data_IF_063297629300
#
_entry.id   IF_063297629300
#
_cell.length_a   1.000
_cell.length_b   1.000
_cell.length_c   1.000
_cell.angle_alpha   90.00
_cell.angle_beta   90.00
_cell.angle_gamma   90.00
#
_symmetry.space_group_name_H-M   'P 1'
#
loop_
_entity.id
_entity.type
_entity.pdbx_description
1 polymer ?
#
# COMPACT_ATOMS: atom_id res chain seq x y z
N UNK A 1 8.02 -16.21 12.29
CA UNK A 1 6.59 -16.29 11.53
C UNK A 1 6.10 -16.96 9.96
N UNK A 2 5.37 -17.85 9.91
CA UNK A 2 6.27 -18.29 8.84
C UNK A 2 4.70 -17.62 7.83
N UNK A 3 5.26 -16.95 6.47
CA UNK A 3 4.23 -16.95 5.52
C UNK A 3 3.51 -17.59 4.61
N UNK A 4 3.01 -17.90 4.73
CA UNK A 4 2.00 -18.87 3.64
C UNK A 4 1.40 -17.85 2.05
N UNK A 5 1.69 -18.46 1.07
CA UNK A 5 1.37 -17.75 -0.02
C UNK A 5 0.82 -18.89 -1.28
N UNK A 6 -0.44 -18.39 -1.36
CA UNK A 6 -1.55 -18.97 -1.94
C UNK A 6 -2.38 -18.76 -3.25
N UNK A 7 -3.21 -19.38 -4.06
CA UNK A 7 -3.58 -18.70 -4.81
C UNK A 7 -4.92 -19.23 -5.24
N UNK A 8 -5.86 -18.17 -5.40
CA UNK A 8 -7.31 -18.47 -5.29
C UNK A 8 -7.80 -18.44 -6.57
N UNK A 9 -8.17 -19.90 -7.43
CA UNK A 9 -9.36 -19.73 -8.30
C UNK A 9 -10.83 -19.57 -8.30
N UNK A 10 -10.93 -18.51 -9.41
CA UNK A 10 -12.48 -18.36 -8.92
C UNK A 10 -12.98 -17.50 -10.66
N UNK A 11 -13.80 -18.27 -11.37
CA UNK A 11 -14.50 -17.50 -12.64
C UNK A 11 -13.32 -17.31 -13.63
N UNK A 12 -12.05 -18.17 -13.67
CA UNK A 12 -10.80 -18.85 -14.87
C UNK A 12 -10.16 -17.73 -14.54
N UNK A 13 -10.24 -16.78 -13.26
CA UNK A 13 -9.12 -15.73 -12.79
C UNK A 13 -8.76 -16.53 -11.71
N UNK A 14 -7.18 -15.78 -11.53
CA UNK A 14 -6.33 -15.99 -10.65
C UNK A 14 -6.25 -14.87 -9.93
N UNK A 15 -5.85 -14.95 -7.93
CA UNK A 15 -5.48 -14.36 -6.98
C UNK A 15 -4.77 -14.79 -6.02
N UNK A 16 -3.27 -13.79 -6.48
CA UNK A 16 -2.49 -14.38 -5.46
C UNK A 16 -2.30 -13.95 -4.31
N UNK A 17 -2.19 -14.35 -2.92
CA UNK A 17 -2.61 -13.70 -2.10
C UNK A 17 -1.45 -14.30 -1.00
N UNK A 18 -1.06 -13.75 0.24
CA UNK A 18 -0.48 -13.85 1.59
C UNK A 18 -0.99 -14.28 2.69
N UNK A 19 -0.69 -15.08 3.37
CA UNK A 19 -1.23 -14.86 4.91
C UNK A 19 0.22 -14.97 6.05
N UNK A 20 0.18 -13.83 7.42
CA UNK A 20 0.98 -14.28 8.55
C UNK A 20 0.29 -13.84 9.25
N UNK A 21 0.77 -14.43 10.73
CA UNK A 21 -0.05 -14.60 12.02
C UNK A 21 -1.05 -15.36 11.69
N UNK A 22 -1.86 -15.13 12.70
CA UNK A 22 -2.78 -16.26 12.98
C UNK A 22 -4.14 -15.29 13.72
N UNK A 23 -4.01 -14.17 14.19
CA UNK A 23 -5.52 -13.28 15.04
C UNK A 23 -5.94 -12.44 13.99
N UNK A 24 -6.85 -11.31 14.73
CA UNK A 24 -7.02 -10.66 13.69
C UNK A 24 -6.96 -10.48 12.62
N UNK A 25 -8.34 -10.38 11.90
CA UNK A 25 -7.67 -10.25 9.94
C UNK A 25 -7.42 -9.05 10.16
N UNK A 26 -6.43 -8.44 9.12
CA UNK A 26 -6.66 -7.15 8.60
C UNK A 26 -6.01 -7.53 6.83
N UNK A 27 -6.88 -6.67 5.86
CA UNK A 27 -6.75 -7.14 4.94
C UNK A 27 -5.92 -5.96 4.04
N UNK A 28 -4.94 -6.35 3.29
CA UNK A 28 -3.91 -5.00 2.78
C UNK A 28 -3.61 -4.87 1.66
N UNK A 29 -3.74 -3.92 1.31
CA UNK A 29 -3.63 -3.76 -0.13
C UNK A 29 -2.42 -2.76 -0.44
N UNK A 30 -1.57 -3.48 -0.82
CA UNK A 30 -0.36 -3.14 -1.23
C UNK A 30 -0.51 -1.97 -1.93
N UNK A 31 1.28 -1.32 -1.77
CA UNK A 31 1.14 -0.10 -2.85
C UNK A 31 1.37 -0.33 -4.44
N UNK A 32 2.14 0.38 -4.92
CA UNK A 32 2.65 0.22 -6.32
C UNK A 32 3.69 -0.35 -6.20
N UNK A 33 3.95 -1.38 -7.53
CA UNK A 33 5.22 -2.36 -7.63
C UNK A 33 5.39 -3.33 -6.96
N UNK A 34 4.33 -3.23 -5.79
CA UNK A 34 4.59 -4.44 -4.60
C UNK A 34 3.95 -5.73 -5.26
N UNK A 35 3.51 -6.60 -4.27
CA UNK A 35 2.78 -7.81 -4.03
C UNK A 35 2.84 -8.74 -2.96
N UNK A 36 1.92 -9.65 -2.63
CA UNK A 36 1.68 -10.58 -1.59
C UNK A 36 3.30 -10.65 -0.66
N UNK A 37 4.25 -10.51 -1.06
CA UNK A 37 5.43 -10.59 -0.46
C UNK A 37 5.43 -9.35 0.20
N UNK A 38 5.02 -8.54 0.24
CA UNK A 38 4.80 -6.88 1.39
C UNK A 38 5.30 -6.95 2.39
N UNK A 39 6.14 -6.67 3.53
CA UNK A 39 6.67 -6.77 4.87
C UNK A 39 6.97 -5.76 5.46
N UNK A 40 6.22 -4.62 5.14
CA UNK A 40 6.67 -3.35 6.01
C UNK A 40 5.45 -2.78 6.97
N UNK A 41 5.99 -2.63 8.08
CA UNK A 41 5.01 -2.55 8.97
C UNK A 41 4.19 -3.84 9.65
N UNK A 42 4.28 -5.26 8.97
CA UNK A 42 3.97 -6.25 9.45
C UNK A 42 4.20 -6.86 10.72
N UNK A 43 5.19 -6.84 11.20
CA UNK A 43 6.15 -7.49 12.54
C UNK A 43 5.22 -6.61 13.72
N UNK A 44 5.47 -5.30 13.51
CA UNK A 44 4.47 -5.22 14.96
C UNK A 44 3.26 -5.37 14.61
N UNK A 45 2.06 -5.40 13.47
CA UNK A 45 0.99 -5.76 13.53
C UNK A 45 1.02 -7.43 14.29
N UNK A 46 1.50 -8.35 13.56
CA UNK A 46 1.71 -10.12 13.95
C UNK A 46 1.73 -9.84 15.57
N UNK A 47 2.73 -9.19 16.11
CA UNK A 47 3.36 -8.96 17.14
C UNK A 47 2.43 -8.72 18.39
N UNK A 48 1.39 -8.03 17.60
CA UNK A 48 -0.16 -7.66 18.51
C UNK A 48 -0.97 -7.68 18.39
N UNK A 49 -1.13 -9.80 18.30
CA UNK A 49 -1.94 -10.17 17.48
C UNK A 49 -3.10 -10.39 16.42
N UNK A 50 -2.93 -9.54 15.44
CA UNK A 50 -3.15 -9.66 14.08
C UNK A 50 -2.81 -10.80 13.01
N UNK A 51 -3.78 -11.04 12.23
CA UNK A 51 -3.47 -12.07 10.70
C UNK A 51 -3.04 -11.15 9.95
N UNK A 52 -2.12 -11.00 9.16
CA UNK A 52 -2.20 -10.12 7.70
C UNK A 52 -2.19 -11.09 6.47
N UNK A 53 -2.86 -10.32 5.73
CA UNK A 53 -3.74 -11.18 4.77
C UNK A 53 -3.50 -10.18 3.62
N UNK A 54 -2.70 -10.15 2.48
CA UNK A 54 -2.31 -9.45 1.67
C UNK A 54 -2.21 -10.02 0.20
N UNK A 55 -3.70 -9.74 -0.65
CA UNK A 55 -3.51 -10.34 -1.79
C UNK A 55 -2.38 -9.32 -2.86
N UNK A 56 -1.88 -9.99 -3.70
CA UNK A 56 -1.18 -9.48 -4.98
C UNK A 56 -2.72 -8.77 -5.63
N UNK A 57 -2.57 -7.15 -5.99
CA UNK A 57 -3.16 -6.52 -6.60
C UNK A 57 -3.76 -6.85 -8.11
N UNK A 58 -4.78 -6.54 -8.92
CA UNK A 58 -4.72 -6.83 -10.24
C UNK A 58 -3.31 -6.64 -11.34
N UNK A 59 -2.90 -7.42 -11.61
CA UNK A 59 -2.40 -7.40 -12.84
C UNK A 59 -0.59 -7.33 -12.00
N UNK A 60 -0.28 -7.93 -10.58
CA UNK A 60 0.50 -8.21 -10.10
C UNK A 60 0.97 -9.51 -9.39
N UNK A 61 1.96 -9.99 -9.01
CA UNK A 61 2.14 -11.24 -8.99
C UNK A 61 1.69 -12.13 -9.63
N UNK A 62 0.94 -13.28 -9.01
CA UNK A 62 0.44 -14.64 -9.69
C UNK A 62 -1.21 -13.84 -10.45
N UNK A 63 -1.50 -12.70 -9.95
CA UNK A 63 -3.11 -12.12 -9.96
C UNK A 63 -3.71 -12.27 -11.63
N UNK A 64 -4.35 -12.56 -11.60
CA UNK A 64 -5.13 -11.93 -13.64
C UNK A 64 -4.97 -10.73 -13.35
N UNK A 65 -4.66 -10.11 -14.72
CA UNK A 65 -4.86 -8.27 -15.02
C UNK A 65 -6.55 -8.38 -14.95
N UNK A 66 -6.90 -9.18 -15.46
CA UNK A 66 -9.19 -9.33 -16.01
C UNK A 66 -9.44 -8.80 -15.01
N UNK A 67 -9.06 -8.88 -13.52
CA UNK A 67 -9.58 -8.83 -11.99
C UNK A 67 -9.77 -7.21 -11.79
N UNK A 68 -8.57 -6.52 -12.50
CA UNK A 68 -8.57 -5.05 -12.50
C UNK A 68 -9.02 -4.38 -13.88
N UNK A 69 -10.05 -4.86 -14.22
CA UNK A 69 -10.61 -4.12 -15.49
C UNK A 69 -11.21 -2.96 -15.37
N UNK A 70 -12.03 -2.56 -13.94
CA UNK A 70 -12.09 -1.76 -12.92
C UNK A 70 -11.92 -1.75 -11.81
N UNK A 71 -11.88 -0.47 -10.73
CA UNK A 71 -12.06 -0.92 -9.15
C UNK A 71 -13.46 -1.64 -8.44
N UNK A 72 -14.28 -1.18 -9.12
CA UNK A 72 -15.72 -2.39 -8.99
C UNK A 72 -15.13 -3.74 -8.98
N UNK A 73 -14.75 -4.24 -9.92
CA UNK A 73 -14.31 -5.84 -10.95
C UNK A 73 -13.18 -6.10 -9.69
N UNK A 74 -12.51 -5.57 -9.36
CA UNK A 74 -11.40 -5.68 -8.50
C UNK A 74 -12.01 -6.07 -7.14
N UNK A 75 -13.01 -4.82 -6.71
CA UNK A 75 -12.92 -5.22 -5.00
C UNK A 75 -14.26 -6.20 -4.83
N UNK A 76 -14.72 -6.96 -5.95
CA UNK A 76 -15.78 -7.79 -6.00
C UNK A 76 -14.87 -9.14 -5.90
N UNK A 77 -14.19 -9.25 -6.15
CA UNK A 77 -12.80 -10.52 -6.48
C UNK A 77 -11.83 -10.64 -5.21
N UNK A 78 -11.19 -9.27 -4.67
CA UNK A 78 -11.22 -9.21 -3.28
C UNK A 78 -12.49 -9.45 -2.45
N UNK A 79 -13.78 -9.43 -2.60
CA UNK A 79 -14.74 -9.68 -1.66
C UNK A 79 -15.03 -11.59 -1.63
N UNK A 80 -14.66 -11.83 -2.94
CA UNK A 80 -14.53 -13.06 -3.10
C UNK A 80 -13.86 -14.22 -2.35
N UNK A 81 -12.60 -13.40 -2.26
CA UNK A 81 -11.11 -13.65 -1.40
C UNK A 81 -11.44 -13.70 -0.11
N UNK A 82 -12.18 -12.96 0.59
CA UNK A 82 -12.26 -13.18 1.94
C UNK A 82 -13.67 -14.13 1.99
N UNK A 83 -14.88 -14.29 1.09
CA UNK A 83 -15.65 -15.14 1.54
C UNK A 83 -14.71 -16.97 1.49
N UNK A 84 -13.73 -16.76 0.87
CA UNK A 84 -12.95 -18.21 0.31
C UNK A 84 -12.30 -18.45 1.59
N UNK A 85 -11.55 -16.98 2.30
CA UNK A 85 -10.83 -17.52 3.51
C UNK A 85 -11.89 -17.55 4.78
N UNK A 86 -13.23 -17.58 4.54
CA UNK A 86 -14.11 -17.44 5.33
C UNK A 86 -14.12 -16.39 6.19
N UNK A 87 -13.93 -15.41 6.17
CA UNK A 87 -13.44 -14.21 6.62
C UNK A 87 -14.90 -12.99 6.17
N UNK A 88 -15.61 -12.92 7.36
CA UNK A 88 -16.69 -12.32 7.56
C UNK A 88 -16.52 -10.51 7.79
N UNK A 89 -15.41 -10.28 8.38
CA UNK A 89 -15.31 -9.07 8.72
C UNK A 89 -13.83 -8.87 8.98
N UNK A 90 -13.10 -7.62 8.15
CA UNK A 90 -11.58 -7.17 8.02
C UNK A 90 -11.48 -6.08 8.88
N UNK A 91 -10.31 -5.67 9.56
CA UNK A 91 -9.34 -4.54 9.17
C UNK A 91 -8.75 -4.11 7.95
N UNK A 92 -9.55 -3.17 7.09
CA UNK A 92 -8.43 -2.49 5.91
C UNK A 92 -7.36 -1.96 5.78
N UNK A 93 -6.28 -2.14 5.48
CA UNK A 93 -4.88 -1.40 5.57
C UNK A 93 -4.66 -1.06 3.98
N UNK A 94 -4.73 0.45 3.65
CA UNK A 94 -4.29 0.40 2.36
C UNK A 94 -3.46 1.81 2.42
N UNK A 95 -2.10 1.14 1.26
CA UNK A 95 -1.00 1.52 1.59
C UNK A 95 -0.63 2.57 0.07
N UNK A 96 -0.40 3.41 -0.16
CA UNK A 96 0.38 4.32 -1.26
C UNK A 96 -1.02 3.93 -2.25
N UNK A 97 -0.45 3.16 -3.75
CA UNK A 97 -1.57 3.33 -4.23
C UNK A 97 -2.44 2.31 -4.63
N UNK A 98 -2.29 1.36 -3.29
CA UNK A 98 -3.22 0.71 -2.39
C UNK A 98 -4.36 1.34 -2.17
N UNK A 99 -4.47 3.11 -2.31
CA UNK A 99 -5.77 3.61 -1.65
C UNK A 99 -7.00 3.60 -2.37
N UNK A 100 -7.10 3.76 -3.62
CA UNK A 100 -8.44 3.37 -4.32
C UNK A 100 -8.72 2.67 -4.41
N UNK A 101 -8.26 1.42 -4.14
CA UNK A 101 -9.13 -0.18 -3.73
C UNK A 101 -9.41 -0.23 -2.41
N UNK A 102 -8.76 0.55 -1.04
CA UNK A 102 -9.16 0.69 0.33
C UNK A 102 -10.61 1.46 0.16
N UNK A 103 -10.39 2.63 -0.19
CA UNK A 103 -11.67 3.52 -0.49
C UNK A 103 -12.97 2.80 -0.96
N UNK A 104 -12.67 2.35 -1.98
CA UNK A 104 -13.67 2.09 -3.27
C UNK A 104 -14.33 0.70 -1.92
N UNK A 105 -13.35 -0.52 -1.54
CA UNK A 105 -13.92 -1.19 -0.99
C UNK A 105 -14.74 -1.01 0.37
N UNK A 106 -14.02 0.16 0.82
CA UNK A 106 -14.66 0.34 2.57
C UNK A 106 -16.12 1.05 2.07
N UNK A 107 -16.47 2.10 1.32
CA UNK A 107 -17.43 2.54 0.19
C UNK A 107 -18.65 1.67 0.11
N UNK A 108 -18.23 0.52 -0.89
CA UNK A 108 -19.14 -0.58 -1.20
C UNK A 108 -19.67 -1.48 -0.11
N UNK A 109 -18.21 -2.05 0.43
CA UNK A 109 -18.68 -2.94 1.49
C UNK A 109 -18.77 -2.86 2.87
N UNK A 110 -19.67 -1.77 3.13
CA UNK A 110 -19.22 -1.30 4.81
C UNK A 110 -19.71 -2.21 5.73
N UNK A 111 -20.59 -3.62 5.46
CA UNK A 111 -20.56 -4.03 6.20
C UNK A 111 -19.39 -5.34 6.41
N UNK A 112 -18.48 -5.41 5.55
CA UNK A 112 -17.13 -6.57 5.54
C UNK A 112 -16.27 -5.71 6.28
N UNK A 113 -15.87 -4.18 6.29
CA UNK A 113 -14.98 -3.52 7.47
C UNK A 113 -15.13 -2.97 8.48
N UNK A 114 -14.28 -3.03 9.24
CA UNK A 114 -14.12 -3.14 10.55
C UNK A 114 -13.79 -1.60 10.87
N UNK A 115 -12.72 -0.94 10.24
CA UNK A 115 -12.24 0.18 9.92
C UNK A 115 -11.13 0.06 8.99
N UNK A 116 -10.70 1.33 8.15
CA UNK A 116 -9.55 1.91 7.25
C UNK A 116 -8.44 2.49 8.14
N UNK A 117 -7.76 1.61 7.22
CA UNK A 117 -5.94 2.64 7.62
C UNK A 117 -5.54 2.80 6.51
N UNK A 118 -5.64 4.25 6.30
CA UNK A 118 -5.01 4.87 4.83
C UNK A 118 -3.10 5.40 5.44
N UNK A 119 -2.39 4.65 4.54
CA UNK A 119 -1.04 4.86 4.96
C UNK A 119 -0.38 5.23 3.78
N UNK A 120 0.36 6.94 4.13
CA UNK A 120 0.67 7.24 2.86
C UNK A 120 -0.15 7.31 1.41
N UNK A 121 -1.53 7.18 1.22
CA UNK A 121 -1.97 6.68 0.42
C UNK A 121 -2.76 7.45 -0.07
N UNK A 122 -2.80 7.06 -1.73
CA UNK A 122 -3.34 8.01 -2.57
C UNK A 122 -5.57 7.61 -2.81
N UNK A 123 -5.69 9.26 -2.56
CA UNK A 123 -6.97 9.85 -2.04
C UNK A 123 -7.78 10.20 -2.84
N UNK A 124 -7.36 11.02 -3.92
CA UNK A 124 -7.32 11.43 -4.89
C UNK A 124 -6.89 11.73 -6.27
N UNK A 125 -7.25 12.31 -7.41
CA UNK A 125 -6.58 12.43 -8.49
C UNK A 125 -4.61 12.38 -8.64
N UNK A 126 -4.16 11.39 -8.86
CA UNK A 126 -2.26 11.58 -8.54
C UNK A 126 -1.75 11.06 -9.71
N UNK A 127 -0.82 12.02 -10.08
CA UNK A 127 0.34 11.59 -11.65
C UNK A 127 -0.67 11.63 -12.95
N UNK A 128 -0.41 13.24 -13.38
CA UNK A 128 -1.66 12.83 -14.52
C UNK A 128 -1.11 12.86 -15.84
N UNK A 129 -1.61 12.54 -17.12
CA UNK A 129 -0.60 12.49 -18.28
C UNK A 129 0.21 13.83 -18.81
N UNK A 130 -0.20 14.68 -17.83
CA UNK A 130 0.84 16.41 -17.91
C UNK A 130 2.27 16.28 -17.47
N UNK A 131 2.12 15.29 -16.41
CA UNK A 131 3.15 14.82 -15.68
C UNK A 131 4.23 14.25 -16.23
N UNK A 132 5.86 15.15 -15.41
CA UNK A 132 6.76 14.58 -16.41
C UNK A 132 7.09 12.76 -15.74
N UNK A 133 6.90 13.05 -14.48
CA UNK A 133 6.76 11.78 -13.44
C UNK A 133 5.95 10.47 -14.01
N UNK A 134 4.89 10.99 -14.29
CA UNK A 134 4.03 10.37 -15.31
C UNK A 134 5.11 9.41 -16.18
N UNK A 135 5.10 10.04 -17.11
CA UNK A 135 5.58 9.81 -18.93
C UNK A 135 6.89 9.32 -18.58
N UNK A 136 7.80 9.48 -17.21
CA UNK A 136 8.65 8.41 -17.18
C UNK A 136 8.43 7.40 -17.01
N UNK A 137 7.55 7.49 -15.67
CA UNK A 137 7.30 5.80 -15.10
C UNK A 137 6.38 5.00 -16.07
N UNK A 138 5.69 5.28 -16.95
CA UNK A 138 5.29 4.59 -17.72
C UNK A 138 6.60 4.09 -18.92
N UNK A 139 6.88 4.94 -18.89
CA UNK A 139 8.39 4.71 -19.96
C UNK A 139 9.54 3.18 -19.07
N UNK A 140 9.49 3.58 -18.30
CA UNK A 140 10.54 2.61 -17.42
C UNK A 140 10.35 1.50 -16.60
N UNK A 141 8.85 1.01 -16.27
CA UNK A 141 7.45 0.18 -16.57
C UNK A 141 6.69 -0.10 -16.59
N UNK A 142 6.69 -0.02 -18.15
CA UNK A 142 6.03 -0.54 -19.19
C UNK A 142 6.27 -1.91 -19.10
N UNK A 143 4.80 -2.71 -19.09
CA UNK A 143 4.67 -4.58 -18.55
C UNK A 143 5.49 -5.34 -19.88
N UNK A 144 5.98 -4.58 -20.59
CA UNK A 144 6.91 -5.76 -21.72
C UNK A 144 8.48 -5.69 -21.06
N UNK A 145 8.64 -4.59 -21.04
CA UNK A 145 10.43 -4.30 -20.54
C UNK A 145 10.79 -3.75 -18.64
N UNK A 146 9.55 -3.69 -18.04
CA UNK A 146 9.88 -3.66 -16.45
C UNK A 146 10.64 -4.28 -15.88
N UNK A 147 10.17 -5.82 -16.49
CA UNK A 147 11.25 -6.69 -15.84
C UNK A 147 12.71 -6.46 -15.87
N UNK A 148 13.01 -5.54 -17.04
CA UNK A 148 14.78 -4.95 -16.96
C UNK A 148 14.97 -4.08 -16.04
N UNK A 149 14.43 -3.01 -16.19
CA UNK A 149 14.35 -1.81 -15.07
C UNK A 149 14.42 -2.62 -13.46
N UNK A 150 13.73 -3.21 -13.14
CA UNK A 150 13.70 -4.08 -12.00
C UNK A 150 14.90 -4.98 -12.00
N UNK A 151 15.30 -5.47 -12.84
CA UNK A 151 16.86 -6.17 -12.76
C UNK A 151 17.89 -5.48 -12.89
N UNK A 152 18.26 -4.33 -13.21
CA UNK A 152 19.20 -2.83 -13.01
C UNK A 152 18.69 -2.75 -11.91
N UNK A 153 17.63 -1.95 -11.53
CA UNK A 153 18.18 -1.92 -10.43
C UNK A 153 18.01 -2.73 -8.90
N UNK A 154 17.42 -4.01 -8.92
CA UNK A 154 18.28 -4.86 -7.73
C UNK A 154 19.55 -5.35 -8.37
N UNK A 155 20.33 -5.45 -9.43
CA UNK A 155 21.32 -5.61 -9.42
C UNK A 155 22.28 -4.34 -8.65
N UNK A 156 22.08 -2.87 -9.42
CA UNK A 156 23.24 -1.69 -8.85
C UNK A 156 22.58 -1.81 -6.47
N UNK A 157 21.00 -1.80 -6.89
CA UNK A 157 20.54 -2.20 -5.49
C UNK A 157 21.71 -3.45 -4.63
N UNK A 158 22.00 -4.74 -5.17
CA UNK A 158 23.07 -5.52 -4.61
C UNK A 158 24.02 -4.99 -4.42
N UNK A 159 24.88 -4.27 -5.21
CA UNK A 159 26.03 -4.05 -5.13
C UNK A 159 26.64 -3.10 -4.80
N UNK A 160 25.71 -2.07 -4.45
CA UNK A 160 25.95 -0.14 -4.01
C UNK A 160 24.56 0.22 -3.48
N UNK A 161 24.26 -0.72 -2.28
CA UNK A 161 22.90 -0.07 -1.19
C UNK A 161 22.42 0.66 -1.07
N UNK A 162 23.38 2.11 -0.47
CA UNK A 162 23.79 2.84 -0.07
C UNK A 162 23.55 3.84 -1.44
N UNK A 163 24.28 3.80 -2.39
CA UNK A 163 23.98 4.79 -3.90
C UNK A 163 22.97 4.69 -4.54
N UNK A 164 22.19 3.33 -4.21
CA UNK A 164 20.90 3.31 -5.08
C UNK A 164 19.83 4.11 -3.72
N UNK A 165 19.93 3.63 -2.75
CA UNK A 165 19.19 4.58 -1.70
C UNK A 165 18.98 6.17 -2.11
N UNK A 166 20.27 6.60 -2.09
CA UNK A 166 20.78 7.80 -2.24
C UNK A 166 19.71 8.29 -3.18
N UNK A 167 20.15 7.40 -4.40
CA UNK A 167 19.28 8.21 -5.47
C UNK A 167 18.03 8.23 -5.64
N UNK A 168 17.19 7.24 -5.07
CA UNK A 168 15.68 6.76 -4.87
C UNK A 168 15.34 7.95 -3.45
N UNK A 169 16.18 8.43 -2.85
CA UNK A 169 15.78 9.33 -1.80
C UNK A 169 14.73 10.00 -2.18
N UNK A 170 14.85 11.39 -3.13
CA UNK A 170 14.10 11.94 -3.75
C UNK A 170 12.17 11.79 -3.69
N UNK A 171 12.48 10.60 -4.38
CA UNK A 171 11.42 9.73 -5.10
C UNK A 171 10.48 9.48 -3.29
N UNK A 172 10.96 9.12 -2.12
CA UNK A 172 10.50 9.22 -0.72
C UNK A 172 10.36 10.00 0.15
N UNK A 173 11.05 11.52 0.04
CA UNK A 173 11.59 12.74 0.77
C UNK A 173 11.18 13.63 0.31
N UNK A 174 10.47 14.82 0.59
CA UNK A 174 11.25 16.31 0.35
C UNK A 174 11.84 16.83 0.79
N UNK A 175 12.59 16.42 2.26
CA UNK A 175 13.86 16.44 2.58
C UNK A 175 15.10 15.93 1.76
N UNK A 176 15.79 16.84 1.80
CA UNK A 176 17.17 16.20 1.30
C UNK A 176 17.96 15.01 2.44
N UNK A 177 18.86 14.22 1.50
CA UNK A 177 19.50 13.24 2.14
C UNK A 177 20.29 13.73 3.54
N UNK A 178 20.72 14.95 3.43
CA UNK A 178 21.53 15.73 4.48
C UNK A 178 20.33 16.14 5.86
N UNK A 179 19.34 16.66 5.51
CA UNK A 179 17.97 16.94 6.36
C UNK A 179 17.82 15.54 7.23
N UNK A 180 17.38 14.61 6.34
CA UNK A 180 16.90 13.22 7.06
C UNK A 180 18.15 12.46 7.46
N UNK A 181 19.39 12.90 7.64
CA UNK A 181 20.62 12.33 8.20
C UNK A 181 20.38 12.19 9.59
N UNK A 182 20.53 11.34 10.42
CA UNK A 182 19.69 10.90 11.79
C UNK A 182 18.21 10.12 11.73
N UNK A 183 17.58 10.50 11.05
CA UNK A 183 16.16 9.89 10.97
C UNK A 183 15.77 8.56 10.58
N UNK A 184 16.77 7.90 9.71
CA UNK A 184 17.14 6.72 9.17
C UNK A 184 18.67 6.29 9.85
N UNK A 185 18.34 4.87 9.58
CA UNK A 185 19.52 3.63 10.05
C UNK A 185 19.95 3.37 8.59
N UNK A 186 21.25 2.57 9.02
CA UNK A 186 21.42 1.47 7.58
C UNK A 186 20.96 0.39 7.74
N UNK A 187 19.89 0.03 8.98
CA UNK A 187 19.58 -1.04 8.30
C UNK A 187 17.80 -0.62 7.41
N UNK A 188 17.52 0.64 7.44
CA UNK A 188 16.57 0.86 6.44
C UNK A 188 16.68 1.11 5.58
N UNK A 189 18.00 1.01 5.11
CA UNK A 189 19.17 0.83 3.86
C UNK A 189 18.71 -0.41 2.97
N UNK A 190 18.96 -1.55 3.80
CA UNK A 190 19.14 -2.48 3.97
C UNK A 190 17.52 -3.27 3.69
N UNK A 191 16.91 -2.59 4.35
CA UNK A 191 14.81 -2.93 4.02
C UNK A 191 14.37 -2.44 2.74
N UNK A 192 14.82 -1.38 2.58
CA UNK A 192 15.05 -0.73 1.29
C UNK A 192 15.94 -1.31 -0.02
N UNK A 193 16.64 -2.24 -0.12
CA UNK A 193 17.65 -3.00 -0.39
C UNK A 193 16.26 -4.62 -0.98
N UNK A 194 15.87 -4.83 0.34
CA UNK A 194 15.29 -5.78 0.37
C UNK A 194 14.08 -5.50 -0.92
N UNK A 195 12.90 -4.99 -0.39
CA UNK A 195 11.86 -3.75 -0.87
C UNK A 195 12.05 -4.30 -2.59
N UNK A 196 13.50 -3.41 -3.04
CA UNK A 196 13.43 -2.87 -4.29
C UNK A 196 13.65 -4.35 -5.35
N UNK A 197 14.42 -5.49 -4.55
CA UNK A 197 14.77 -6.72 -5.44
C UNK A 197 13.43 -7.76 -5.10
N UNK A 198 12.36 -7.31 -4.63
CA UNK A 198 10.76 -7.90 -4.43
C UNK A 198 9.73 -7.26 -5.59
N UNK A 199 10.30 -6.19 -5.95
CA UNK A 199 9.41 -5.38 -6.47
C UNK A 199 9.12 -5.42 -8.16
N UNK A 200 8.14 -5.59 -8.56
CA UNK A 200 7.55 -5.90 -10.48
C UNK A 200 6.38 -5.04 -10.39
N UNK A 201 6.49 -4.73 -11.29
CA UNK A 201 5.35 -3.68 -11.99
C UNK A 201 4.07 -4.27 -12.58
N UNK A 202 4.91 -5.37 -13.17
CA UNK A 202 3.93 -6.12 -14.08
C UNK A 202 2.76 -5.44 -14.86
N UNK A 203 1.62 -5.81 -15.15
CA UNK A 203 0.44 -5.13 -15.94
C UNK A 203 -0.20 -4.00 -14.68
N UNK A 204 -0.11 -4.09 -13.35
CA UNK A 204 -0.68 -3.54 -12.18
C UNK A 204 -0.30 -2.23 -12.41
N UNK A 205 0.83 -1.99 -12.56
CA UNK A 205 1.16 -0.39 -12.39
C UNK A 205 0.64 0.85 -13.26
N UNK A 206 0.08 -0.20 -14.74
CA UNK A 206 -0.44 0.48 -15.55
C UNK A 206 -2.11 0.71 -15.07
N UNK A 207 -2.84 -0.35 -14.54
CA UNK A 207 -3.93 -0.75 -14.21
C UNK A 207 -3.87 0.44 -12.43
N UNK A 208 -3.33 0.71 -11.76
CA UNK A 208 -2.88 1.76 -10.55
C UNK A 208 -3.39 3.33 -11.42
N UNK A 209 -2.81 3.50 -12.20
CA UNK A 209 -2.86 4.74 -13.03
C UNK A 209 -4.07 5.23 -13.86
N UNK A 210 -4.21 4.19 -14.09
CA UNK A 210 -6.23 3.97 -14.35
C UNK A 210 -7.16 4.08 -13.89
N UNK A 211 -7.01 3.49 -12.93
CA UNK A 211 -8.24 3.06 -11.22
C UNK A 211 -7.67 3.99 -10.62
N UNK A 212 -6.84 5.09 -10.33
CA UNK A 212 -7.12 6.26 -9.39
C UNK A 212 -8.42 7.23 -9.71
N UNK A 213 -8.52 7.21 -11.21
CA UNK A 213 -9.80 7.84 -11.59
C UNK A 213 -11.32 7.61 -11.12
N UNK A 214 -11.41 6.52 -10.54
CA UNK A 214 -12.62 6.38 -10.15
C UNK A 214 -12.75 6.27 -8.91
N UNK A 215 -12.11 6.66 -7.88
CA UNK A 215 -11.80 7.27 -7.05
C UNK A 215 -12.85 8.81 -6.52
N UNK A 216 -14.00 9.00 -5.89
CA UNK A 216 -14.64 10.78 -6.13
C UNK A 216 -14.90 10.49 -4.79
N UNK A 217 -15.50 12.13 -4.71
CA UNK A 217 -16.00 12.69 -3.17
C UNK A 217 -16.98 12.07 -2.64
N UNK A 218 -17.60 11.05 -3.07
CA UNK A 218 -18.87 10.79 -3.74
C UNK A 218 -18.61 9.42 -2.87
N UNK A 219 -17.14 8.52 -3.28
CA UNK A 219 -16.88 7.35 -3.19
C UNK A 219 -16.15 8.04 -1.51
N UNK A 220 -15.26 8.67 -0.95
CA UNK A 220 -15.03 8.90 -0.02
C UNK A 220 -15.93 9.29 1.49
N UNK A 221 -17.21 9.76 1.03
CA UNK A 221 -18.11 10.33 1.57
C UNK A 221 -19.07 9.25 2.09
N UNK A 222 -18.98 8.07 1.01
CA UNK A 222 -19.73 7.53 1.70
C UNK A 222 -19.42 5.91 2.64
N UNK A 223 -17.40 5.95 2.91
CA UNK A 223 -17.38 5.42 3.79
C UNK A 223 -17.69 5.66 5.28
N UNK A 224 -18.55 4.67 5.89
CA UNK A 224 -18.97 4.86 7.46
C UNK A 224 -17.96 4.35 8.60
N UNK A 225 -17.09 3.11 7.98
CA UNK A 225 -16.32 2.89 9.34
C UNK A 225 -15.19 4.20 9.61
N UNK A 226 -14.70 3.65 11.11
CA UNK A 226 -13.55 4.54 11.60
C UNK A 226 -12.80 4.36 10.71
N UNK A 227 -12.15 5.15 10.58
CA UNK A 227 -10.92 5.52 9.62
C UNK A 227 -9.55 6.73 10.24
N UNK A 228 -8.75 6.08 9.67
CA UNK A 228 -7.29 6.13 10.02
C UNK A 228 -6.51 6.74 8.98
N UNK A 229 -5.95 8.27 9.00
CA UNK A 229 -5.25 8.21 7.75
C UNK A 229 -3.51 8.71 8.65
N UNK A 230 -2.50 8.20 7.86
CA UNK A 230 -0.92 8.21 8.49
C UNK A 230 -0.27 8.30 7.47
N UNK A 231 0.28 9.99 7.27
CA UNK A 231 0.78 10.48 6.39
C UNK A 231 2.65 11.25 7.19
N UNK A 232 3.33 10.98 6.14
CA UNK A 232 4.78 11.63 6.42
C UNK A 232 4.50 13.31 6.28
N UNK A 233 4.81 14.31 6.57
CA UNK A 233 5.14 15.96 6.85
C UNK A 233 6.14 15.36 5.52
N UNK A 234 6.87 14.79 5.36
CA UNK A 234 7.95 15.43 4.71
C UNK A 234 7.73 13.78 3.16
N UNK A 235 6.58 13.28 2.80
CA UNK A 235 6.16 12.71 2.32
C UNK A 235 6.62 12.87 0.59
N UNK A 236 7.59 12.18 -0.09
CA UNK A 236 8.06 12.59 -1.62
C UNK A 236 7.31 12.18 -2.71
N UNK A 237 6.89 11.00 -2.58
CA UNK A 237 5.94 10.36 -3.57
C UNK A 237 4.13 10.46 -3.63
N UNK A 238 3.69 10.81 -2.35
CA UNK A 238 1.78 11.33 -2.33
C UNK A 238 2.09 12.79 -1.63
N UNK A 239 2.06 13.46 -2.29
CA UNK A 239 1.73 14.57 -1.83
C UNK A 239 0.47 15.08 -0.44
N UNK A 240 0.68 16.07 0.62
CA UNK A 240 -0.15 16.16 1.93
C UNK A 240 -1.09 16.67 1.86
N UNK A 241 -1.49 16.56 0.08
CA UNK A 241 -2.76 17.36 -0.61
C UNK A 241 -3.40 16.31 -0.08
N UNK A 242 -3.19 15.26 -0.23
CA UNK A 242 -3.91 13.46 -0.08
C UNK A 242 -4.38 13.33 1.11
N UNK A 243 -3.62 13.43 2.24
CA UNK A 243 -4.63 13.14 3.46
C UNK A 243 -5.65 14.14 3.74
N UNK A 244 -5.27 15.47 3.59
CA UNK A 244 -6.30 16.65 4.17
C UNK A 244 -7.44 16.33 3.28
N UNK A 245 -7.25 16.48 1.44
CA UNK A 245 -8.19 15.63 1.23
C UNK A 245 -9.09 14.64 1.73
N UNK A 246 -8.24 13.26 1.94
CA UNK A 246 -8.76 12.25 2.85
C UNK A 246 -9.48 12.76 3.93
N UNK A 247 -9.19 13.43 5.18
CA UNK A 247 -10.12 13.96 5.65
C UNK A 247 -10.57 14.97 6.01
N UNK A 248 -11.02 15.67 5.43
CA UNK A 248 -12.25 16.42 4.83
C UNK A 248 -13.31 15.95 4.01
N UNK A 249 -13.46 15.21 3.39
CA UNK A 249 -14.57 13.91 2.88
C UNK A 249 -15.00 12.54 3.67
N UNK A 250 -13.43 12.22 4.12
CA UNK A 250 -14.41 10.91 5.06
C UNK A 250 -15.12 10.78 6.91
N UNK A 251 -16.01 10.96 6.95
CA UNK A 251 -17.07 11.64 7.80
C UNK A 251 -16.46 11.38 9.36
N UNK A 252 -15.88 9.92 9.06
CA UNK A 252 -15.22 9.51 10.64
C UNK A 252 -13.99 9.02 10.41
N UNK A 253 -13.00 10.05 10.36
CA UNK A 253 -11.55 10.13 9.92
C UNK A 253 -10.90 10.85 11.32
N UNK A 254 -10.04 10.27 11.41
CA UNK A 254 -8.57 10.39 12.29
C UNK A 254 -7.42 11.10 11.64
N UNK A 255 -7.08 12.04 11.28
CA UNK A 255 -5.57 12.81 10.59
C UNK A 255 -4.28 12.49 11.79
N UNK A 256 -3.37 11.24 11.19
CA UNK A 256 -2.35 11.47 12.43
C UNK A 256 -0.61 12.07 10.72
N UNK A 257 -0.63 13.13 11.16
CA UNK A 257 0.52 13.34 10.60
C UNK A 257 1.96 12.88 11.28
N UNK A 258 2.68 12.22 10.79
CA UNK A 258 4.01 11.88 11.48
C UNK A 258 5.20 12.47 10.55
N UNK A 259 6.25 12.67 11.39
CA UNK A 259 7.53 13.29 11.36
C UNK A 259 8.71 12.42 10.86
N UNK A 260 8.27 11.29 10.46
CA UNK A 260 9.41 10.30 9.26
C UNK A 260 10.00 11.02 8.52
N UNK A 261 10.89 10.06 8.09
CA UNK A 261 11.77 10.98 6.82
C UNK A 261 11.08 11.05 5.60
N UNK A 262 10.16 10.27 5.29
CA UNK A 262 9.66 10.00 4.24
C UNK A 262 8.40 9.32 3.87
N UNK A 263 7.83 8.76 2.67
CA UNK A 263 6.88 7.89 2.04
C UNK A 263 6.68 6.49 2.73
N UNK A 264 8.18 6.10 3.11
CA UNK A 264 8.05 4.93 3.98
C UNK A 264 7.88 4.97 5.60
N UNK A 265 6.79 5.28 5.71
CA UNK A 265 6.43 5.50 6.97
C UNK A 265 6.77 4.45 8.14
N UNK A 266 7.24 3.53 8.14
CA UNK A 266 7.50 2.04 8.70
C UNK A 266 9.18 2.03 9.03
N UNK A 267 9.84 2.72 8.00
CA UNK A 267 11.07 2.63 8.53
C UNK A 267 11.62 4.23 8.95
N UNK A 268 12.81 3.78 9.63
CA UNK A 268 13.55 5.21 10.41
C UNK A 268 13.15 5.60 11.95
N UNK A 269 13.67 5.64 12.96
CA UNK A 269 13.43 6.31 14.10
C UNK A 269 12.26 6.16 14.59
N UNK A 270 11.51 7.07 14.35
CA UNK A 270 10.19 7.54 14.41
C UNK A 270 9.06 6.40 13.65
N UNK A 271 9.25 5.22 13.40
CA UNK A 271 8.47 4.05 12.71
C UNK A 271 7.65 3.55 13.97
N UNK A 272 8.77 3.93 15.36
CA UNK A 272 7.47 3.17 16.54
C UNK A 272 6.12 4.04 16.60
N UNK A 273 6.60 5.16 16.69
CA UNK A 273 5.11 6.11 16.60
C UNK A 273 3.65 5.61 15.39
N UNK A 274 4.03 5.18 14.19
CA UNK A 274 3.26 4.64 13.66
C UNK A 274 2.93 3.48 13.92
N UNK A 275 3.56 2.44 14.42
CA UNK A 275 3.61 1.09 15.29
C UNK A 275 2.27 1.44 15.78
N UNK A 276 2.76 2.43 16.98
CA UNK A 276 1.95 2.30 18.01
C UNK A 276 0.60 2.96 17.89
N UNK A 277 0.71 4.31 17.19
CA UNK A 277 -0.75 4.87 16.64
C UNK A 277 -1.70 3.81 15.65
N UNK A 278 -1.00 3.02 15.17
CA UNK A 278 -1.91 1.98 14.29
C UNK A 278 -2.56 0.85 15.07
N UNK A 279 -1.54 0.52 16.39
CA UNK A 279 -2.06 -0.73 16.77
C UNK A 279 -3.55 -0.25 17.97
N UNK A 280 -2.99 1.03 18.03
CA UNK A 280 -4.05 1.68 19.35
C UNK A 280 -4.98 1.75 18.56
N UNK A 281 -5.04 2.14 17.14
CA UNK A 281 -6.45 2.40 16.56
C UNK A 281 -7.16 1.10 16.62
N UNK A 282 -6.45 0.39 15.66
CA UNK A 282 -6.75 -1.25 15.85
C UNK A 282 -7.60 -2.17 16.80
N UNK A 283 -6.84 -1.72 17.76
CA UNK A 283 -7.53 -2.16 19.03
C UNK A 283 -8.46 -1.81 19.58
N UNK A 284 -9.24 -0.22 19.19
CA UNK A 284 -10.08 0.34 19.44
C UNK A 284 -11.43 0.03 18.72
N UNK A 285 -11.08 -0.40 17.40
CA UNK A 285 -12.24 -0.62 16.71
C UNK A 285 -12.16 -2.43 16.82
N UNK A 286 -12.16 -3.58 17.02
CA UNK A 286 -11.71 -5.11 17.21
C UNK A 286 -13.26 -5.30 16.20
N UNK A 287 -13.34 -6.84 16.12
CA UNK A 287 -14.44 -7.32 15.81
C UNK A 287 -15.41 -7.55 16.97
N UNK A 288 -16.52 -7.22 16.94
CA UNK A 288 -17.43 -7.42 18.19
C UNK A 288 -17.83 -9.44 17.66
#
# INVERSE_FOLDING_TARGET
>A
MERRIESFAVDGLTIEYSIIGDGEPIFVFHGGHSNCHEEFGYQALVENGFSVITPSRAGYGGTSKAVGESLSTACEYYLKLLKHLDLQKVHLLAISAGGPSGIYFAANYPDRVCSLTLQSAVTKEWLTPKDKEYKAARILFRPQTEKYTWKLISSMNNVFPQFIFNQMFPSFSKLTYKEAKGMHSRDDVEAVRKMNNRQRSRDGFFLDLEQIKEVSVETLQAINCPTLIMHSKHDGSVPLEHPYFAHENIPHSQLCLLDTWGHLIWLGYSSKDTDESLIEFLNSHKQL
#
